data_IF_358812497631
#
_entry.id   IF_358812497631
#
_cell.length_a   1.000
_cell.length_b   1.000
_cell.length_c   1.000
_cell.angle_alpha   90.00
_cell.angle_beta   90.00
_cell.angle_gamma   90.00
#
_symmetry.space_group_name_H-M   'P 1'
#
loop_
_entity.id
_entity.type
_entity.pdbx_description
1 polymer ?
#
# COMPACT_ATOMS: atom_id res chain seq x y z
N UNK A 1 -8.75 -24.66 -0.03
CA UNK A 1 -7.48 -24.80 0.06
C UNK A 1 -7.44 -24.27 1.17
N UNK A 2 -6.09 -24.61 2.33
CA UNK A 2 -4.99 -24.04 3.25
C UNK A 2 -4.28 -23.20 2.92
N UNK A 3 -3.84 -21.72 3.12
CA UNK A 3 -2.89 -21.15 2.94
C UNK A 3 -1.24 -22.03 3.49
N UNK A 4 -0.29 -21.97 2.93
CA UNK A 4 0.68 -22.53 3.44
C UNK A 4 1.74 -21.80 4.33
N UNK A 5 1.54 -22.29 5.61
CA UNK A 5 2.05 -21.78 6.60
C UNK A 5 2.45 -22.59 7.76
N UNK A 6 3.51 -22.57 8.08
CA UNK A 6 4.45 -23.64 9.14
C UNK A 6 3.44 -23.88 10.03
N UNK A 7 2.74 -24.46 11.06
CA UNK A 7 2.22 -24.43 12.30
C UNK A 7 3.66 -24.65 13.17
N UNK A 8 4.23 -23.51 14.26
CA UNK A 8 4.78 -23.56 15.01
C UNK A 8 4.39 -23.71 16.73
N UNK A 9 3.15 -24.53 16.84
CA UNK A 9 2.52 -24.33 18.15
C UNK A 9 2.75 -23.41 18.90
N UNK A 10 2.48 -22.15 18.44
CA UNK A 10 2.08 -20.44 18.79
C UNK A 10 1.23 -20.23 18.26
N UNK A 11 0.47 -19.12 19.23
CA UNK A 11 -0.58 -18.35 19.23
C UNK A 11 -0.16 -17.77 17.94
N UNK A 12 -1.34 -17.74 17.10
CA UNK A 12 -1.06 -17.22 15.83
C UNK A 12 -1.59 -15.52 15.63
N UNK A 13 -1.25 -14.64 15.36
CA UNK A 13 -1.59 -12.74 15.27
C UNK A 13 -1.47 -13.09 13.73
N UNK A 14 -2.41 -12.85 12.84
CA UNK A 14 -2.58 -12.86 11.59
C UNK A 14 -3.04 -10.71 11.51
N UNK A 15 -2.20 -9.84 10.91
CA UNK A 15 -2.18 -8.28 10.46
C UNK A 15 -2.50 -8.51 9.12
N UNK A 16 -3.65 -7.68 8.75
CA UNK A 16 -4.08 -7.31 7.47
C UNK A 16 -3.30 -6.16 7.50
N UNK A 17 -2.91 -5.80 6.14
CA UNK A 17 -2.00 -4.41 5.88
C UNK A 17 -0.73 -4.45 6.86
N UNK A 18 0.42 -3.87 6.00
CA UNK A 18 1.74 -3.61 6.42
C UNK A 18 1.71 -2.28 6.42
N UNK A 19 0.90 -1.46 6.65
CA UNK A 19 0.86 0.29 6.85
C UNK A 19 1.62 0.22 7.91
N UNK A 20 1.98 2.03 8.45
CA UNK A 20 2.28 2.55 9.60
C UNK A 20 1.71 1.57 11.09
N UNK A 21 0.42 1.27 10.97
CA UNK A 21 0.08 0.69 12.28
C UNK A 21 0.18 -0.95 12.35
N UNK A 22 0.22 -1.73 11.16
CA UNK A 22 0.48 -3.04 11.12
C UNK A 22 1.94 -3.21 10.95
N UNK A 23 2.71 -2.58 10.37
CA UNK A 23 4.31 -2.73 10.50
C UNK A 23 4.58 -2.21 11.84
N UNK A 24 4.75 -1.16 12.68
CA UNK A 24 4.63 -1.19 13.99
C UNK A 24 4.69 -2.24 14.61
N UNK A 25 2.97 -2.82 14.62
CA UNK A 25 2.87 -4.00 15.66
C UNK A 25 3.51 -5.25 14.99
N UNK A 26 4.25 -5.79 14.34
CA UNK A 26 4.68 -6.49 13.75
C UNK A 26 6.17 -6.74 14.20
N UNK A 27 7.20 -5.21 14.22
CA UNK A 27 8.01 -5.23 14.44
C UNK A 27 7.85 -5.46 16.12
N UNK A 28 7.10 -4.58 16.72
CA UNK A 28 7.06 -5.35 18.67
C UNK A 28 6.59 -6.47 18.56
N UNK A 29 5.87 -7.57 18.34
CA UNK A 29 5.51 -8.92 18.20
C UNK A 29 6.63 -9.76 17.76
N UNK A 30 7.06 -9.11 16.71
CA UNK A 30 8.60 -9.81 16.47
C UNK A 30 9.59 -10.49 17.99
N UNK A 31 9.58 -9.13 18.47
CA UNK A 31 10.44 -9.08 19.68
C UNK A 31 10.11 -9.99 20.85
N UNK A 32 9.41 -10.30 21.08
CA UNK A 32 8.49 -11.00 21.99
C UNK A 32 8.52 -12.56 21.73
N UNK A 33 9.22 -13.07 20.65
CA UNK A 33 9.05 -14.08 19.96
C UNK A 33 8.24 -15.38 20.34
N UNK A 34 7.10 -14.80 20.87
CA UNK A 34 5.75 -15.95 21.59
C UNK A 34 4.88 -15.90 20.86
N UNK A 35 4.40 -15.37 19.77
CA UNK A 35 3.69 -15.99 18.60
C UNK A 35 4.31 -15.72 17.68
N UNK A 36 3.52 -16.60 16.39
CA UNK A 36 3.23 -16.72 14.99
C UNK A 36 2.57 -15.56 14.62
N UNK A 37 3.34 -14.81 14.11
CA UNK A 37 3.44 -13.42 12.82
C UNK A 37 3.15 -13.57 11.70
N UNK A 38 1.51 -13.33 11.18
CA UNK A 38 1.29 -13.66 9.75
C UNK A 38 1.07 -11.87 9.57
N UNK A 39 1.90 -11.28 8.13
CA UNK A 39 1.22 -9.94 7.91
C UNK A 39 1.01 -10.23 6.47
N UNK A 40 -0.40 -10.15 6.22
CA UNK A 40 -1.04 -10.15 4.82
C UNK A 40 -0.62 -8.80 4.48
N UNK A 41 -0.25 -8.25 3.22
CA UNK A 41 -0.29 -6.73 2.08
C UNK A 41 -0.52 -7.57 1.00
N UNK A 42 -0.74 -6.61 0.32
CA UNK A 42 -1.41 -6.42 -1.26
C UNK A 42 0.17 -6.46 -1.80
N UNK A 43 0.90 -5.47 -1.38
CA UNK A 43 2.09 -5.43 -1.82
C UNK A 43 3.82 -6.40 -0.71
N UNK A 44 5.06 -6.28 -1.28
CA UNK A 44 6.11 -6.99 -0.88
C UNK A 44 6.81 -5.96 0.19
N UNK A 45 5.86 -4.95 0.38
CA UNK A 45 6.90 -3.78 0.95
C UNK A 45 6.18 -2.78 1.95
N UNK A 46 6.30 -1.55 2.68
CA UNK A 46 5.68 -1.06 2.98
C UNK A 46 6.39 0.14 2.31
N UNK A 47 5.49 1.03 2.20
CA UNK A 47 5.64 2.65 1.91
C UNK A 47 5.16 4.11 2.70
N UNK A 48 6.17 4.55 2.60
CA UNK A 48 6.16 5.81 3.66
C UNK A 48 5.20 6.90 3.14
N UNK A 49 4.23 6.83 3.21
CA UNK A 49 3.12 7.74 2.73
C UNK A 49 3.09 8.83 2.60
N UNK A 50 4.00 9.57 3.38
CA UNK A 50 3.94 11.02 4.14
C UNK A 50 4.75 11.58 2.90
N UNK A 51 5.93 11.33 2.24
CA UNK A 51 7.00 11.13 1.38
C UNK A 51 6.68 11.00 -0.50
N UNK A 52 4.88 10.65 -0.45
CA UNK A 52 4.64 10.53 -2.05
C UNK A 52 4.24 11.71 -2.61
N UNK A 53 4.55 13.22 -2.13
CA UNK A 53 4.76 14.29 -2.90
C UNK A 53 5.81 14.43 -3.34
N UNK A 54 7.02 14.17 -2.78
CA UNK A 54 8.29 14.42 -2.99
C UNK A 54 8.58 13.27 -4.43
N UNK A 55 7.68 11.93 -3.93
CA UNK A 55 8.09 11.25 -5.34
C UNK A 55 7.26 11.98 -6.90
N UNK A 56 5.98 12.67 -6.34
CA UNK A 56 5.10 12.71 -7.74
C UNK A 56 5.98 14.23 -8.23
N UNK A 57 6.81 14.93 -7.42
CA UNK A 57 7.13 16.40 -8.00
C UNK A 57 8.96 15.64 -8.69
N UNK A 58 9.05 14.62 -8.77
CA UNK A 58 10.96 14.06 -8.88
C UNK A 58 11.64 14.15 -7.61
N UNK A 59 11.53 14.64 -6.61
CA UNK A 59 12.58 15.44 -5.74
C UNK A 59 13.04 14.31 -5.39
N UNK A 60 12.18 12.98 -4.96
CA UNK A 60 12.65 11.77 -4.54
C UNK A 60 12.55 10.40 -5.28
N UNK A 61 13.63 9.61 -5.09
CA UNK A 61 13.53 8.29 -5.76
C UNK A 61 12.63 7.26 -5.02
N UNK A 62 11.77 6.80 -5.42
CA UNK A 62 10.67 5.65 -4.81
C UNK A 62 11.67 4.81 -4.07
N UNK A 63 12.40 4.04 -4.44
CA UNK A 63 13.26 3.11 -3.48
C UNK A 63 13.60 3.61 -2.21
N UNK A 64 13.33 5.23 -2.07
CA UNK A 64 13.88 6.20 -1.01
C UNK A 64 13.34 5.98 0.41
N UNK A 65 11.67 5.45 -0.54
CA UNK A 65 10.96 5.48 0.71
C UNK A 65 10.14 4.03 0.55
N UNK A 66 9.87 3.18 0.43
CA UNK A 66 10.16 1.92 0.37
C UNK A 66 10.95 0.74 0.77
N UNK A 67 10.10 0.07 1.42
CA UNK A 67 10.79 -0.60 2.71
C UNK A 67 10.73 -2.61 2.84
N UNK A 68 11.18 -3.26 1.60
CA UNK A 68 10.63 -4.24 1.45
C UNK A 68 10.63 -5.29 2.55
N UNK A 69 9.30 -5.90 3.07
CA UNK A 69 8.97 -6.55 4.27
C UNK A 69 10.23 -7.55 5.01
N UNK A 70 10.08 -8.33 3.75
CA UNK A 70 11.34 -9.68 3.53
C UNK A 70 12.44 -9.25 4.22
N UNK A 71 13.11 -8.03 4.52
CA UNK A 71 14.27 -7.44 4.78
C UNK A 71 14.43 -6.80 5.75
N UNK A 72 12.73 -6.31 6.45
CA UNK A 72 12.72 -5.78 7.44
C UNK A 72 12.60 -6.66 8.58
N UNK A 73 12.19 -8.20 7.90
CA UNK A 73 12.17 -9.41 9.16
C UNK A 73 13.16 -10.53 8.80
N UNK A 74 14.17 -10.53 7.96
CA UNK A 74 14.91 -11.33 7.25
C UNK A 74 15.68 -12.15 8.86
N UNK A 75 15.32 -11.45 9.97
CA UNK A 75 16.38 -12.03 11.15
C UNK A 75 14.87 -12.80 12.22
N UNK A 76 13.91 -12.50 11.92
CA UNK A 76 12.88 -13.24 12.43
C UNK A 76 12.38 -14.75 11.87
N UNK A 77 12.18 -15.77 12.05
CA UNK A 77 11.49 -16.79 12.13
C UNK A 77 10.44 -16.78 12.09
N UNK A 78 9.99 -16.49 13.64
CA UNK A 78 8.49 -16.45 13.40
C UNK A 78 7.50 -15.44 12.70
N UNK A 79 7.95 -14.73 11.84
CA UNK A 79 7.38 -13.54 11.15
C UNK A 79 7.26 -14.01 9.25
N UNK A 80 6.20 -14.49 9.03
CA UNK A 80 5.72 -15.16 7.72
C UNK A 80 4.90 -13.89 6.96
N UNK A 81 5.04 -13.22 5.88
CA UNK A 81 4.56 -12.39 5.16
C UNK A 81 4.14 -13.25 4.03
N UNK A 82 2.50 -12.98 3.66
CA UNK A 82 2.19 -13.57 2.66
C UNK A 82 1.42 -12.33 1.60
N UNK A 83 1.77 -12.27 0.24
CA UNK A 83 1.26 -11.16 -0.45
C UNK A 83 -0.10 -11.88 -1.31
N UNK A 84 -1.14 -11.28 -0.37
CA UNK A 84 -2.47 -11.41 -0.92
C UNK A 84 -3.80 -10.74 -0.85
N UNK A 85 -4.83 -10.57 -0.99
CA UNK A 85 -5.82 -9.89 -0.81
C UNK A 85 -6.88 -10.89 0.22
N UNK A 86 -7.48 -9.94 1.41
CA UNK A 86 -8.36 -10.70 1.81
C UNK A 86 -9.72 -10.62 1.44
N UNK A 87 -10.51 -11.31 1.13
CA UNK A 87 -11.89 -11.38 0.45
C UNK A 87 -12.99 -11.73 1.34
N UNK A 88 -12.82 -12.59 2.30
CA UNK A 88 -13.54 -12.22 3.39
C UNK A 88 -13.42 -13.24 5.16
N UNK A 89 -14.13 -12.59 6.10
CA UNK A 89 -13.78 -12.62 7.48
C UNK A 89 -14.43 -13.32 8.16
N UNK A 90 -14.32 -14.68 8.77
CA UNK A 90 -15.24 -15.21 9.38
C UNK A 90 -14.50 -15.94 10.93
N UNK A 91 -15.52 -14.79 11.55
CA UNK A 91 -15.24 -14.30 12.91
C UNK A 91 -15.55 -15.77 13.55
N UNK A 92 -17.01 -16.04 13.50
CA UNK A 92 -17.19 -17.55 14.47
C UNK A 92 -15.53 -18.52 14.40
N UNK A 93 -15.38 -19.33 13.31
CA UNK A 93 -14.73 -20.15 12.84
C UNK A 93 -13.63 -19.70 12.50
N UNK A 94 -13.16 -18.18 13.20
CA UNK A 94 -11.92 -17.44 13.24
C UNK A 94 -10.91 -18.15 11.77
N UNK A 95 -11.41 -17.81 11.06
CA UNK A 95 -10.08 -17.43 9.83
C UNK A 95 -10.36 -16.45 8.58
N UNK A 96 -9.42 -15.92 7.93
CA UNK A 96 -9.99 -15.17 6.88
C UNK A 96 -9.95 -15.86 5.31
N UNK A 97 -10.39 -15.89 4.34
CA UNK A 97 -10.64 -16.02 3.04
C UNK A 97 -9.81 -14.81 2.28
N UNK A 98 -8.74 -16.08 1.48
CA UNK A 98 -8.29 -15.18 0.37
C UNK A 98 -7.75 -15.91 -1.03
N UNK A 99 -7.25 -15.15 -1.65
CA UNK A 99 -7.12 -15.76 -2.83
C UNK A 99 -5.71 -17.08 -2.81
N UNK A 100 -5.32 -17.20 -2.00
CA UNK A 100 -4.33 -18.11 -1.35
C UNK A 100 -4.83 -19.31 -1.00
N UNK A 101 -6.13 -19.28 -0.36
CA UNK A 101 -6.37 -19.83 0.58
C UNK A 101 -6.86 -19.46 1.97
N UNK A 102 -7.51 -20.68 2.69
CA UNK A 102 -7.92 -20.41 4.62
C UNK A 102 -6.93 -19.75 4.97
N UNK A 103 -6.54 -18.89 6.07
CA UNK A 103 -6.11 -18.52 6.84
C UNK A 103 -6.46 -18.33 8.35
N UNK A 104 -6.33 -19.10 8.90
CA UNK A 104 -6.70 -19.10 10.56
C UNK A 104 -6.25 -18.39 11.04
N UNK A 105 -6.68 -17.61 12.65
CA UNK A 105 -6.06 -16.98 13.29
C UNK A 105 -6.42 -16.97 14.82
N UNK A 106 -5.59 -17.02 15.70
CA UNK A 106 -6.32 -16.56 16.82
C UNK A 106 -6.68 -15.32 17.38
N UNK A 107 -5.55 -14.14 16.87
CA UNK A 107 -5.84 -12.97 16.92
C UNK A 107 -6.02 -12.28 15.26
N UNK A 108 -7.11 -11.30 15.01
CA UNK A 108 -6.78 -10.23 13.63
C UNK A 108 -6.89 -9.33 14.31
N UNK A 109 -6.02 -8.42 13.14
CA UNK A 109 -5.45 -7.36 13.79
C UNK A 109 -6.32 -6.78 12.34
N UNK A 110 -6.78 -5.46 12.27
CA UNK A 110 -7.22 -4.99 10.60
C UNK A 110 -6.58 -3.99 10.55
N UNK A 111 -5.43 -3.37 10.24
CA UNK A 111 -4.77 -2.29 9.77
C UNK A 111 -4.76 -2.28 7.84
N UNK A 112 -5.61 -2.25 8.10
CA UNK A 112 -5.94 -1.94 6.16
C UNK A 112 -5.70 -0.53 5.55
N UNK A 113 -5.77 0.20 6.42
CA UNK A 113 -5.86 1.97 5.89
C UNK A 113 -6.97 2.48 5.13
N UNK A 114 -6.99 3.41 4.90
CA UNK A 114 -8.04 3.98 3.98
C UNK A 114 -7.62 4.58 2.19
N UNK A 115 -8.39 4.36 1.98
CA UNK A 115 -8.29 4.93 0.06
C UNK A 115 -8.93 6.40 0.04
N UNK A 116 -8.60 6.53 -1.53
CA UNK A 116 -9.82 8.28 -2.34
C UNK A 116 -11.09 7.85 -1.91
N UNK A 117 -11.17 8.77 -1.73
CA UNK A 117 -12.81 9.18 -1.53
C UNK A 117 -13.29 10.07 -2.31
N UNK A 118 -14.09 9.88 -3.50
CA UNK A 118 -14.58 10.81 -4.57
C UNK A 118 -16.19 10.76 -4.02
N UNK A 119 -16.50 10.66 -2.90
CA UNK A 119 -17.87 11.17 -2.35
C UNK A 119 -19.02 10.86 -3.35
N UNK A 120 -19.08 9.88 -4.13
CA UNK A 120 -19.88 9.50 -5.26
C UNK A 120 -19.74 10.23 -6.70
N UNK A 121 -18.66 10.63 -6.68
CA UNK A 121 -18.38 11.58 -8.37
C UNK A 121 -17.42 10.50 -8.74
N UNK A 122 -17.98 9.56 -9.86
CA UNK A 122 -17.64 8.61 -10.57
C UNK A 122 -16.85 9.43 -12.06
N UNK A 123 -17.28 10.37 -12.34
CA UNK A 123 -16.39 11.30 -13.41
C UNK A 123 -14.90 11.42 -13.27
N UNK A 124 -15.25 12.21 -12.01
CA UNK A 124 -13.96 12.51 -11.15
C UNK A 124 -12.83 11.52 -10.93
N UNK A 125 -13.64 10.53 -10.15
CA UNK A 125 -12.23 9.12 -10.03
C UNK A 125 -12.11 8.49 -11.37
N UNK A 126 -12.69 8.84 -13.02
CA UNK A 126 -11.93 8.38 -13.76
C UNK A 126 -10.83 9.48 -14.62
N UNK A 127 -11.30 10.37 -14.00
CA UNK A 127 -10.29 11.83 -14.77
C UNK A 127 -9.15 12.11 -13.64
N UNK A 128 -9.01 12.31 -12.10
CA UNK A 128 -8.01 12.37 -11.34
C UNK A 128 -6.96 11.40 -11.24
N UNK A 129 -6.27 11.94 -10.85
CA UNK A 129 -5.03 10.94 -10.56
C UNK A 129 -4.88 11.30 -8.80
N UNK A 130 -4.95 9.97 -7.81
CA UNK A 130 -5.10 9.75 -6.42
C UNK A 130 -3.46 9.97 -6.30
N UNK A 131 -3.37 10.10 -5.13
CA UNK A 131 -1.76 9.86 -4.50
C UNK A 131 -1.44 9.27 -3.17
N UNK A 132 -2.36 7.82 -2.96
CA UNK A 132 -2.42 6.77 -2.13
C UNK A 132 -0.91 5.80 -2.05
N UNK A 133 -0.53 5.67 -3.42
CA UNK A 133 0.79 4.81 -3.42
C UNK A 133 1.63 4.97 -4.37
N UNK A 134 2.58 4.66 -3.80
CA UNK A 134 4.25 4.82 -4.91
C UNK A 134 3.97 5.06 -6.42
N UNK A 135 3.35 4.18 -6.68
CA UNK A 135 2.32 3.59 -8.25
C UNK A 135 1.95 5.03 -8.36
N UNK A 136 0.90 5.17 -8.05
CA UNK A 136 0.10 6.38 -8.14
C UNK A 136 1.06 8.17 -8.16
N UNK A 137 1.49 7.97 -7.48
CA UNK A 137 2.63 8.77 -7.44
C UNK A 137 3.75 9.07 -8.66
N UNK A 138 4.58 8.06 -8.88
CA UNK A 138 5.37 7.65 -10.41
C UNK A 138 4.25 8.15 -11.52
N UNK A 139 2.64 7.61 -11.28
CA UNK A 139 2.28 8.01 -12.42
C UNK A 139 1.91 9.68 -13.02
N UNK A 140 1.55 9.91 -11.73
CA UNK A 140 1.46 11.65 -12.08
C UNK A 140 2.59 12.12 -12.10
N UNK A 141 3.94 12.06 -11.63
CA UNK A 141 5.31 12.54 -12.02
C UNK A 141 5.46 12.06 -13.94
N UNK A 142 5.53 11.02 -13.73
CA UNK A 142 5.64 10.73 -15.45
C UNK A 142 4.47 11.58 -16.14
N UNK A 143 3.18 12.02 -15.71
CA UNK A 143 2.23 12.74 -16.36
C UNK A 143 2.75 13.65 -16.77
N UNK A 144 3.09 14.44 -15.66
CA UNK A 144 3.43 15.87 -15.74
C UNK A 144 4.81 15.98 -16.59
N UNK A 145 5.62 14.77 -16.18
CA UNK A 145 6.63 15.14 -17.04
C UNK A 145 6.48 15.12 -18.61
N UNK A 146 5.42 14.09 -18.74
CA UNK A 146 5.20 13.96 -20.62
C UNK A 146 4.48 15.09 -20.91
N UNK A 147 3.48 16.12 -20.16
CA UNK A 147 2.88 16.85 -20.46
C UNK A 147 3.74 18.06 -20.96
N UNK A 148 4.66 18.04 -19.84
CA UNK A 148 5.87 19.28 -20.52
C UNK A 148 6.39 19.21 -21.77
N UNK A 149 6.59 17.75 -22.05
CA UNK A 149 7.17 17.34 -23.84
C UNK A 149 6.64 18.00 -24.58
N UNK A 150 5.20 17.52 -24.76
CA UNK A 150 3.86 17.91 -25.59
C UNK A 150 3.66 19.36 -25.64
N UNK A 151 3.74 20.43 -23.92
CA UNK A 151 3.77 21.47 -24.27
C UNK A 151 4.88 22.48 -24.95
N UNK A 152 6.03 22.13 -24.85
CA UNK A 152 7.17 22.30 -25.51
C UNK A 152 7.24 22.59 -26.88
N UNK A 153 6.40 21.02 -27.70
CA UNK A 153 6.19 21.00 -29.04
C UNK A 153 4.92 21.44 -29.35
N UNK A 154 4.34 21.77 -28.66
CA UNK A 154 2.58 23.03 -28.90
C UNK A 154 2.89 23.73 -29.60
N UNK A 155 2.53 24.55 -30.75
CA UNK A 155 2.68 25.91 -30.94
C UNK A 155 1.63 26.79 -30.78
N UNK A 156 0.73 26.27 -30.78
CA UNK A 156 -0.96 26.90 -30.45
C UNK A 156 -0.87 27.20 -29.04
N UNK A 157 -1.45 28.57 -28.16
CA UNK A 157 -1.12 29.14 -27.38
C UNK A 157 -2.54 28.22 -26.75
N UNK A 158 -3.26 27.98 -26.77
CA UNK A 158 -4.58 27.41 -25.90
C UNK A 158 -4.33 26.32 -25.84
N UNK A 159 -3.89 25.35 -26.58
CA UNK A 159 -3.81 24.09 -26.42
C UNK A 159 -2.79 23.33 -25.54
N UNK A 160 -1.36 24.35 -25.23
CA UNK A 160 -0.51 24.14 -25.12
C UNK A 160 -0.77 24.66 -23.24
N UNK A 161 -1.86 25.55 -22.99
CA UNK A 161 -2.43 25.77 -21.77
C UNK A 161 -2.99 24.08 -21.06
N UNK A 162 -3.47 23.87 -21.89
CA UNK A 162 -3.92 22.05 -21.27
C UNK A 162 -3.51 21.69 -20.82
N UNK A 163 -1.80 21.32 -21.36
CA UNK A 163 -0.56 20.48 -20.96
C UNK A 163 -0.12 21.14 -19.06
N UNK A 164 -0.03 22.53 -19.06
CA UNK A 164 0.40 23.13 -17.59
C UNK A 164 -1.07 24.00 -17.39
N UNK A 165 -1.92 23.35 -17.11
CA UNK A 165 -2.58 23.60 -15.99
C UNK A 165 -2.71 22.48 -14.88
N UNK A 166 -2.23 23.19 -13.89
CA UNK A 166 -1.93 22.16 -12.75
C UNK A 166 -3.08 22.17 -12.34
N UNK A 167 -4.34 21.38 -11.56
CA UNK A 167 -5.36 21.23 -10.37
C UNK A 167 -5.03 20.34 -9.05
N UNK A 168 -5.18 20.88 -8.12
CA UNK A 168 -4.87 20.16 -6.76
C UNK A 168 -6.17 20.28 -6.32
N UNK A 169 -7.01 19.29 -6.03
CA UNK A 169 -8.14 19.01 -5.56
C UNK A 169 -7.99 18.61 -3.86
N UNK A 170 -8.20 19.57 -2.91
CA UNK A 170 -7.74 19.37 -1.15
C UNK A 170 -6.56 20.08 -0.76
N UNK A 171 -7.28 21.25 -0.19
CA UNK A 171 -5.67 21.90 0.80
C UNK A 171 -5.69 21.43 2.08
N UNK A 172 -5.69 19.81 2.09
CA UNK A 172 -5.13 18.79 3.46
C UNK A 172 -3.05 18.78 3.11
N UNK A 173 -2.75 18.47 4.30
CA UNK A 173 -1.13 18.50 4.14
C UNK A 173 -0.32 17.25 3.22
#
# INVERSE_FOLDING_TARGET
MKINLPELGKERIVILGGGFAGLALALKLSKLKTYQVVLLDRNNYHQFQPLFYQVAMSGLEPSSIVFPFRKIFQKNKDVFIRITEVEGINLEKKYLETSLGICNFDHLIIATGADTNYFGNQELESLAISMKTVSEALYLRNSILSDYEIALSTSDYDERQEYIDIVVVGGGP
#
